data_IF_018609093457
#
_entry.id   IF_018609093457
#
_cell.length_a   1.000
_cell.length_b   1.000
_cell.length_c   1.000
_cell.angle_alpha   90.00
_cell.angle_beta   90.00
_cell.angle_gamma   90.00
#
_symmetry.space_group_name_H-M   'P 1'
#
loop_
_entity.id
_entity.type
_entity.pdbx_description
1 polymer ?
#
# COMPACT_ATOMS: atom_id res chain seq x y z
N UNK A 1 -16.83 29.95 3.65
CA UNK A 1 -16.55 29.13 4.80
C UNK A 1 -15.76 27.97 3.94
N UNK A 2 -14.64 27.92 3.66
CA UNK A 2 -13.89 26.71 2.76
C UNK A 2 -14.04 25.90 3.86
N UNK A 3 -14.60 24.64 3.37
CA UNK A 3 -14.24 23.45 4.11
C UNK A 3 -12.84 22.48 3.71
N UNK A 4 -11.97 22.76 4.50
CA UNK A 4 -10.91 21.82 4.81
C UNK A 4 -11.05 20.90 3.98
N UNK A 5 -10.59 19.89 3.07
CA UNK A 5 -10.05 18.54 2.65
C UNK A 5 -9.16 18.05 4.03
N UNK A 6 -9.40 17.38 4.96
CA UNK A 6 -8.64 17.13 5.97
C UNK A 6 -8.52 15.94 6.50
N UNK A 7 -7.48 14.89 5.20
CA UNK A 7 -7.26 14.06 5.05
C UNK A 7 -6.50 13.11 6.06
N UNK A 8 -6.13 14.49 7.43
CA UNK A 8 -5.20 14.15 8.75
C UNK A 8 -5.96 13.49 10.21
N UNK A 9 -7.36 13.95 9.99
CA UNK A 9 -8.06 13.48 11.22
C UNK A 9 -8.93 12.52 11.19
N UNK A 10 -8.77 11.20 10.77
CA UNK A 10 -9.23 10.09 10.92
C UNK A 10 -8.18 9.38 11.08
N UNK A 11 -8.24 8.98 12.10
CA UNK A 11 -7.13 7.78 12.90
C UNK A 11 -8.46 6.92 12.81
N UNK A 12 -8.81 5.73 12.12
CA UNK A 12 -9.32 4.54 11.69
C UNK A 12 -8.28 3.58 13.01
N UNK A 13 -8.91 2.65 13.48
CA UNK A 13 -8.84 1.90 14.65
C UNK A 13 -8.84 0.34 13.62
N UNK A 14 -8.17 0.21 12.96
CA UNK A 14 -7.85 -0.89 12.49
C UNK A 14 -7.41 -2.17 13.17
N UNK A 15 -8.59 -3.41 12.95
CA UNK A 15 -8.12 -4.60 13.61
C UNK A 15 -7.83 -5.36 12.35
N UNK A 16 -5.88 -5.46 13.26
CA UNK A 16 -5.23 -6.27 12.29
C UNK A 16 -5.44 -8.00 12.42
N UNK A 17 -5.92 -8.91 11.42
CA UNK A 17 -6.79 -10.19 11.80
C UNK A 17 -5.13 -11.35 11.59
N UNK A 18 -5.61 -12.45 12.78
CA UNK A 18 -4.45 -12.82 12.83
C UNK A 18 -4.46 -14.29 11.71
N UNK A 19 -3.38 -14.28 11.55
CA UNK A 19 -3.47 -15.25 10.32
C UNK A 19 -3.04 -16.81 11.32
N UNK A 20 -4.24 -17.31 10.91
CA UNK A 20 -4.26 -18.63 11.79
C UNK A 20 -3.30 -20.08 10.95
N UNK A 21 -2.91 -20.00 9.79
CA UNK A 21 -2.47 -20.67 9.46
C UNK A 21 -0.56 -20.71 9.54
N UNK A 22 -0.30 -19.71 10.41
CA UNK A 22 1.16 -19.39 10.55
C UNK A 22 2.09 -20.96 10.98
N UNK A 23 1.72 -22.47 11.90
CA UNK A 23 2.16 -23.35 12.05
C UNK A 23 2.54 -24.16 11.21
N UNK A 24 0.99 -24.28 10.25
CA UNK A 24 1.26 -24.96 8.85
C UNK A 24 1.96 -24.31 7.78
N UNK A 25 1.92 -23.20 7.79
CA UNK A 25 2.94 -22.45 6.48
C UNK A 25 4.33 -23.03 7.03
N UNK A 26 4.71 -22.68 8.31
CA UNK A 26 6.44 -22.98 9.09
C UNK A 26 6.68 -24.45 8.79
N UNK A 27 5.44 -25.70 9.51
CA UNK A 27 5.79 -26.86 9.00
C UNK A 27 5.65 -27.14 7.70
N UNK A 28 4.69 -26.42 6.55
CA UNK A 28 4.90 -27.39 5.30
C UNK A 28 6.23 -25.97 4.09
N UNK A 29 6.58 -25.43 4.64
CA UNK A 29 8.18 -24.99 4.24
C UNK A 29 9.17 -26.10 4.93
N UNK A 30 8.95 -25.97 6.13
CA UNK A 30 10.40 -27.19 6.46
C UNK A 30 10.38 -28.22 5.87
N UNK A 31 9.11 -29.00 5.92
CA UNK A 31 8.70 -30.34 4.61
C UNK A 31 8.96 -29.97 3.42
N UNK A 32 9.84 -29.09 2.92
CA UNK A 32 9.13 -28.50 1.44
C UNK A 32 7.96 -29.09 0.41
N UNK A 33 7.10 -29.02 1.50
CA UNK A 33 5.80 -28.86 0.50
C UNK A 33 5.08 -27.88 0.35
N UNK A 34 5.68 -26.43 1.18
CA UNK A 34 5.49 -25.36 0.71
C UNK A 34 7.02 -24.67 -0.16
N UNK A 35 6.84 -23.82 -1.12
CA UNK A 35 8.37 -23.83 -1.64
C UNK A 35 8.15 -22.18 -2.49
N UNK A 36 8.95 -21.44 -3.04
CA UNK A 36 9.06 -19.96 -3.02
C UNK A 36 8.41 -20.32 -5.00
N UNK A 37 8.29 -21.80 -5.31
CA UNK A 37 7.95 -22.18 -6.47
C UNK A 37 6.19 -22.43 -6.16
N UNK A 38 5.84 -22.92 -5.30
CA UNK A 38 4.41 -23.49 -4.65
C UNK A 38 3.88 -22.42 -3.43
N UNK A 39 3.30 -21.53 -3.87
CA UNK A 39 3.31 -20.70 -2.53
C UNK A 39 1.82 -20.79 -2.03
N UNK A 40 1.52 -20.95 -1.19
CA UNK A 40 0.15 -21.27 -0.47
C UNK A 40 -1.09 -20.64 -0.90
N UNK A 41 -2.37 -20.51 -1.28
CA UNK A 41 -3.74 -20.18 -1.68
C UNK A 41 -3.72 -18.81 -0.49
N UNK A 42 -3.94 -20.09 1.10
CA UNK A 42 -4.32 -18.80 1.83
C UNK A 42 -3.79 -17.64 2.47
N UNK A 43 -2.17 -18.12 2.48
CA UNK A 43 -1.69 -16.61 2.61
C UNK A 43 -1.55 -15.46 1.72
N UNK A 44 -2.05 -15.55 0.32
CA UNK A 44 -1.65 -14.64 -0.64
C UNK A 44 -3.60 -14.08 -0.37
N UNK A 45 -4.39 -15.06 -0.02
CA UNK A 45 -5.91 -14.13 0.42
C UNK A 45 -6.13 -13.73 1.30
N UNK A 46 -5.46 -14.36 2.25
CA UNK A 46 -5.02 -13.38 4.25
C UNK A 46 -4.94 -12.16 3.91
N UNK A 47 -3.58 -11.65 3.05
CA UNK A 47 -3.25 -10.43 3.17
C UNK A 47 -3.98 -9.72 1.94
N UNK A 48 -4.40 -10.04 1.50
CA UNK A 48 -5.52 -9.84 -0.14
C UNK A 48 -6.51 -9.24 0.81
N UNK A 49 -7.24 -9.87 1.04
CA UNK A 49 -8.61 -9.43 2.00
C UNK A 49 -8.32 -8.58 3.29
N UNK A 50 -7.45 -8.51 3.85
CA UNK A 50 -6.95 -7.76 4.50
C UNK A 50 -6.61 -6.32 4.64
N UNK A 51 -6.43 -6.31 2.92
CA UNK A 51 -6.25 -5.22 2.59
C UNK A 51 -7.40 -4.07 1.75
N UNK A 52 -7.68 -5.36 1.09
CA UNK A 52 -8.99 -5.16 0.21
C UNK A 52 -10.31 -4.31 1.01
N UNK A 53 -10.44 -5.62 2.01
CA UNK A 53 -11.63 -4.66 3.04
C UNK A 53 -11.58 -3.16 3.31
N UNK A 54 -10.28 -2.85 3.79
CA UNK A 54 -10.27 -1.68 4.21
C UNK A 54 -10.31 -0.17 2.81
N UNK A 55 -9.55 -0.69 1.73
CA UNK A 55 -9.91 -0.18 0.69
C UNK A 55 -11.49 -0.23 -0.26
N UNK A 56 -12.05 -1.24 0.53
CA UNK A 56 -13.62 -1.45 -0.22
C UNK A 56 -14.72 -0.36 1.04
N UNK A 57 -14.09 -0.51 2.36
CA UNK A 57 -14.72 0.35 3.15
C UNK A 57 -14.79 1.92 3.28
N UNK A 58 -13.15 1.87 2.74
CA UNK A 58 -13.19 3.82 2.53
C UNK A 58 -12.85 4.32 1.44
N UNK A 59 -13.11 3.52 0.11
CA UNK A 59 -13.07 4.45 -1.40
C UNK A 59 -14.39 3.54 -2.17
N UNK A 60 -14.91 2.19 -1.84
CA UNK A 60 -15.52 1.21 -2.09
C UNK A 60 -14.73 0.29 -3.42
N UNK A 61 -15.43 -0.64 -3.76
CA UNK A 61 -15.16 -1.52 -5.13
C UNK A 61 -15.49 -1.36 -6.16
N UNK A 62 -14.87 -1.66 -7.14
CA UNK A 62 -15.64 -1.69 -8.75
C UNK A 62 -17.00 -1.32 -9.12
N UNK A 63 -17.37 -2.39 -8.46
CA UNK A 63 -18.84 -3.11 -8.62
C UNK A 63 -19.68 -1.83 -8.31
N UNK A 64 -19.46 -0.78 -7.24
CA UNK A 64 -19.85 0.06 -6.32
C UNK A 64 -20.39 1.32 -7.57
N UNK A 65 -19.43 1.46 -8.36
CA UNK A 65 -19.71 2.46 -9.68
C UNK A 65 -19.59 2.12 -10.78
N UNK A 66 -20.23 2.98 -12.05
CA UNK A 66 -20.80 2.91 -13.46
C UNK A 66 -18.99 2.75 -13.79
N UNK A 67 -19.36 2.02 -14.72
CA UNK A 67 -18.05 1.66 -15.52
C UNK A 67 -17.68 2.84 -16.91
N UNK A 68 -16.36 3.12 -16.52
CA UNK A 68 -15.68 4.45 -17.05
C UNK A 68 -15.67 5.41 -16.50
N UNK A 69 -16.25 5.67 -15.23
CA UNK A 69 -15.90 6.78 -14.05
C UNK A 69 -14.60 6.39 -13.66
N UNK A 70 -13.83 8.23 -13.15
CA UNK A 70 -12.89 8.15 -12.38
C UNK A 70 -12.64 7.14 -11.19
N UNK A 71 -13.99 7.17 -10.88
CA UNK A 71 -13.64 5.92 -9.24
C UNK A 71 -13.80 4.35 -9.98
N UNK A 72 -14.53 4.09 -10.83
CA UNK A 72 -14.33 2.97 -11.28
C UNK A 72 -13.13 1.92 -11.82
N UNK A 73 -12.23 3.51 -12.63
CA UNK A 73 -11.06 3.22 -12.86
C UNK A 73 -10.00 2.86 -11.32
N UNK A 74 -10.19 3.51 -10.77
CA UNK A 74 -9.28 3.67 -9.49
C UNK A 74 -9.47 2.24 -8.41
N UNK A 75 -10.94 2.64 -8.14
CA UNK A 75 -10.75 1.47 -7.33
C UNK A 75 -10.72 0.04 -8.09
N UNK A 76 -11.06 -0.18 -9.62
CA UNK A 76 -10.31 -1.27 -9.81
C UNK A 76 -8.90 -1.38 -10.69
N UNK A 77 -8.17 -0.16 -10.41
CA UNK A 77 -6.81 -0.17 -10.15
C UNK A 77 -5.95 -0.66 -9.10
N UNK A 78 -6.43 -0.37 -7.84
CA UNK A 78 -6.34 -0.38 -6.19
C UNK A 78 -5.89 -1.62 -5.98
N UNK A 79 -7.52 -2.45 -6.10
CA UNK A 79 -7.75 -3.97 -5.89
C UNK A 79 -6.91 -4.80 -6.79
N UNK A 80 -6.48 -4.35 -8.31
CA UNK A 80 -5.72 -5.10 -9.01
C UNK A 80 -4.44 -5.34 -8.70
N UNK A 81 -3.75 -3.60 -7.86
CA UNK A 81 -2.19 -3.52 -7.17
C UNK A 81 -2.31 -4.75 -5.72
N UNK A 82 -3.53 -4.18 -5.22
CA UNK A 82 -3.17 -5.17 -4.09
C UNK A 82 -3.10 -6.28 -4.57
N UNK A 83 -3.86 -6.85 -5.03
CA UNK A 83 -3.52 -8.60 -5.62
C UNK A 83 -2.15 -8.86 -5.79
N UNK A 84 -1.34 -7.95 -7.07
CA UNK A 84 0.13 -8.06 -7.40
C UNK A 84 1.03 -7.68 -6.16
N UNK A 85 0.93 -7.11 -5.24
CA UNK A 85 1.25 -7.04 -4.08
C UNK A 85 1.32 -8.08 -2.69
N UNK A 86 -0.19 -8.80 -2.63
CA UNK A 86 -0.16 -9.16 -2.03
C UNK A 86 0.26 -10.94 -2.30
N UNK A 87 0.49 -11.36 -3.35
CA UNK A 87 1.42 -12.04 -4.47
C UNK A 87 2.70 -12.27 -4.00
N UNK A 88 3.73 -10.71 -4.13
CA UNK A 88 4.71 -10.67 -3.66
C UNK A 88 5.27 -10.84 -2.79
N UNK A 89 4.18 -10.08 -1.37
CA UNK A 89 4.74 -10.13 -0.11
C UNK A 89 4.74 -11.69 0.60
N UNK A 90 3.27 -12.51 -0.29
CA UNK A 90 3.57 -14.22 0.13
C UNK A 90 4.71 -14.92 -0.57
N UNK A 91 5.07 -14.53 -1.29
CA UNK A 91 6.23 -15.03 -2.19
C UNK A 91 7.74 -14.75 -1.23
N UNK A 92 7.76 -13.69 -0.66
CA UNK A 92 8.98 -13.11 -0.12
C UNK A 92 8.87 -14.05 1.21
N UNK A 93 7.86 -13.69 2.34
CA UNK A 93 7.52 -14.60 2.86
C UNK A 93 8.05 -15.95 2.76
N UNK A 94 7.55 -17.19 1.90
CA UNK A 94 7.88 -18.25 1.95
C UNK A 94 9.50 -18.18 1.41
N UNK A 95 9.95 -16.96 0.79
CA UNK A 95 11.48 -16.92 0.23
C UNK A 95 12.31 -16.58 1.71
N UNK A 96 11.57 -15.92 2.18
CA UNK A 96 12.95 -15.61 3.68
C UNK A 96 12.77 -17.12 4.78
N UNK A 97 11.47 -17.97 4.63
CA UNK A 97 11.25 -19.24 5.64
C UNK A 97 12.10 -19.88 4.87
N UNK A 98 12.11 -20.32 3.88
CA UNK A 98 13.01 -21.34 2.98
C UNK A 98 14.73 -21.18 3.26
N UNK A 99 14.99 -19.64 3.11
CA UNK A 99 16.24 -19.34 3.16
C UNK A 99 16.85 -19.91 4.46
N UNK A 100 15.91 -19.99 5.49
CA UNK A 100 16.31 -20.03 7.23
C UNK A 100 16.08 -21.72 7.32
N UNK A 101 15.46 -22.54 6.80
CA UNK A 101 15.67 -24.38 6.98
C UNK A 101 16.88 -24.94 7.04
N UNK A 102 18.29 -23.93 6.16
CA UNK A 102 19.46 -24.10 6.36
C UNK A 102 20.26 -23.40 6.81
N UNK A 103 21.32 -23.32 7.85
CA UNK A 103 22.13 -22.56 8.57
C UNK A 103 23.65 -23.10 8.17
N UNK A 104 24.41 -22.40 7.82
CA UNK A 104 25.53 -22.90 8.16
C UNK A 104 26.30 -24.48 7.19
N UNK A 105 24.98 -24.98 5.63
CA UNK A 105 25.11 -26.03 4.83
C UNK A 105 24.32 -27.30 6.09
N UNK A 106 23.63 -27.18 7.01
CA UNK A 106 23.16 -28.21 7.64
C UNK A 106 21.84 -27.62 7.91
N UNK A 107 20.72 -28.65 7.78
CA UNK A 107 19.46 -28.65 8.02
C UNK A 107 18.85 -28.85 9.87
N UNK A 108 18.10 -27.76 10.04
CA UNK A 108 18.02 -26.81 11.44
C UNK A 108 17.15 -28.00 12.00
N UNK A 109 17.50 -28.27 13.31
CA UNK A 109 16.56 -29.25 13.92
C UNK A 109 14.94 -28.34 13.56
N UNK A 110 13.66 -29.01 13.32
CA UNK A 110 12.44 -28.74 13.57
C UNK A 110 11.93 -27.49 14.20
N UNK A 111 12.42 -27.96 15.80
CA UNK A 111 12.04 -27.33 17.06
C UNK A 111 12.52 -25.73 16.69
N UNK A 112 13.95 -25.45 16.21
CA UNK A 112 14.67 -24.48 16.28
C UNK A 112 13.97 -23.87 15.20
N UNK A 113 13.94 -24.30 13.72
CA UNK A 113 13.53 -24.02 12.97
C UNK A 113 12.47 -23.14 12.88
N UNK A 114 11.11 -23.80 13.88
CA UNK A 114 9.34 -23.49 14.14
C UNK A 114 9.79 -22.26 14.82
N UNK A 115 10.79 -21.93 15.57
CA UNK A 115 10.75 -20.88 16.59
C UNK A 115 11.40 -19.48 15.24
N UNK A 116 12.26 -19.80 14.62
CA UNK A 116 12.39 -18.68 13.38
C UNK A 116 11.63 -18.23 12.45
N UNK A 117 10.88 -19.27 12.34
CA UNK A 117 10.10 -19.25 11.17
C UNK A 117 8.64 -18.53 12.06
N UNK A 118 7.82 -18.84 13.05
CA UNK A 118 6.83 -17.73 13.80
C UNK A 118 7.32 -16.61 13.69
N UNK A 119 8.53 -16.38 13.83
CA UNK A 119 8.66 -14.82 14.33
C UNK A 119 9.31 -14.37 13.08
N UNK A 120 9.39 -14.84 11.70
CA UNK A 120 9.37 -14.02 10.49
C UNK A 120 7.85 -13.85 10.33
N UNK A 121 7.16 -15.64 10.06
CA UNK A 121 5.57 -15.27 9.93
C UNK A 121 5.27 -14.00 10.44
N UNK A 122 5.37 -13.51 12.01
CA UNK A 122 4.95 -12.66 12.73
C UNK A 122 4.74 -11.29 12.10
N UNK A 123 6.53 -10.88 11.64
CA UNK A 123 6.45 -9.73 11.15
C UNK A 123 5.94 -9.88 9.66
N UNK A 124 6.15 -10.52 8.65
CA UNK A 124 5.19 -10.34 7.66
C UNK A 124 3.88 -9.94 8.06
N UNK A 125 2.40 -11.06 8.86
CA UNK A 125 1.47 -10.87 8.79
C UNK A 125 1.01 -10.37 9.82
N UNK A 126 1.71 -10.12 10.89
CA UNK A 126 0.99 -9.04 11.86
C UNK A 126 1.99 -7.29 12.07
N UNK A 127 3.17 -7.09 11.99
CA UNK A 127 3.77 -5.88 12.26
C UNK A 127 3.58 -4.89 11.25
N UNK A 128 4.32 -6.24 9.95
CA UNK A 128 4.02 -5.34 8.53
C UNK A 128 2.68 -5.02 7.73
N UNK A 129 1.99 -6.03 8.37
CA UNK A 129 0.47 -6.08 7.70
C UNK A 129 -0.10 -4.78 8.28
N UNK A 130 0.33 -4.67 9.77
CA UNK A 130 -0.78 -3.64 10.38
C UNK A 130 -0.18 -1.81 9.81
N UNK A 131 0.87 -1.99 9.32
CA UNK A 131 1.19 -0.61 8.92
C UNK A 131 1.20 -0.39 7.48
N UNK A 132 0.86 -1.81 6.47
CA UNK A 132 0.51 -1.90 5.30
C UNK A 132 -1.50 -1.45 5.39
N UNK A 133 -1.93 -1.93 6.12
CA UNK A 133 -3.36 -1.79 6.74
C UNK A 133 -3.77 -0.15 6.29
N UNK A 134 -2.76 0.45 7.56
CA UNK A 134 -2.97 1.50 7.66
C UNK A 134 -2.69 2.80 6.29
N UNK A 135 -1.20 2.60 5.65
CA UNK A 135 -0.83 2.55 4.26
C UNK A 135 -2.19 2.35 3.33
N UNK A 136 -2.81 1.28 3.22
CA UNK A 136 -4.08 1.23 2.32
C UNK A 136 -5.03 2.00 2.30
N UNK A 137 -5.57 2.61 4.42
CA UNK A 137 -6.63 3.29 4.49
C UNK A 137 -5.92 4.75 3.91
N UNK A 138 -5.25 5.03 4.13
CA UNK A 138 -4.63 6.72 4.06
C UNK A 138 -4.45 6.95 2.35
N UNK A 139 -4.49 5.98 1.40
CA UNK A 139 -3.77 5.77 -0.09
C UNK A 139 -5.45 5.97 -0.89
N UNK A 140 -6.10 4.99 0.35
CA UNK A 140 -7.64 5.54 -0.48
C UNK A 140 -8.54 6.49 -0.03
N UNK A 141 -8.14 7.30 0.76
CA UNK A 141 -8.52 8.41 1.34
C UNK A 141 -8.12 9.49 0.25
N UNK A 142 -7.09 9.29 -0.10
CA UNK A 142 -5.71 10.58 -0.66
C UNK A 142 -6.78 10.22 -2.35
N UNK A 143 -6.89 9.01 -2.56
CA UNK A 143 -7.67 8.32 -4.05
C UNK A 143 -9.31 9.57 -4.39
N UNK A 144 -9.61 9.68 -2.81
CA UNK A 144 -11.24 10.81 -3.19
C UNK A 144 -10.78 12.21 -3.38
N UNK A 145 -9.74 12.20 -2.13
CA UNK A 145 -9.26 13.69 -2.27
C UNK A 145 -8.80 13.79 -3.21
N UNK A 146 -8.05 13.89 -4.14
CA UNK A 146 -7.22 13.88 -5.56
C UNK A 146 -8.75 14.07 -6.58
N UNK A 147 -9.66 12.92 -6.76
CA UNK A 147 -11.32 13.39 -6.79
C UNK A 147 -11.74 14.44 -6.80
N UNK A 148 -12.26 15.13 -5.84
CA UNK A 148 -12.99 16.16 -5.21
C UNK A 148 -12.02 17.52 -6.02
N UNK A 149 -10.56 17.42 -5.28
CA UNK A 149 -9.32 18.61 -6.28
C UNK A 149 -9.69 19.10 -7.51
N UNK A 150 -9.83 17.34 -8.43
CA UNK A 150 -10.00 17.72 -9.37
C UNK A 150 -11.50 18.45 -10.33
N UNK A 151 -12.38 17.90 -9.07
CA UNK A 151 -13.80 18.79 -9.63
C UNK A 151 -14.01 20.47 -8.85
N UNK A 152 -13.28 20.31 -8.06
CA UNK A 152 -12.94 21.88 -7.78
C UNK A 152 -12.24 22.75 -8.94
N UNK A 153 -11.13 22.20 -9.23
CA UNK A 153 -10.39 22.84 -10.33
C UNK A 153 -10.56 24.60 -10.52
N UNK A 154 -11.39 24.62 -11.26
CA UNK A 154 -12.09 25.71 -11.83
C UNK A 154 -12.13 27.50 -10.40
N UNK A 155 -12.48 26.65 -9.64
CA UNK A 155 -12.73 27.66 -8.56
C UNK A 155 -11.57 27.62 -7.68
N UNK A 156 -10.87 26.31 -7.43
CA UNK A 156 -9.58 26.21 -6.11
C UNK A 156 -8.75 25.64 -7.03
N UNK A 157 -8.09 26.55 -7.84
CA UNK A 157 -6.89 26.44 -9.15
C UNK A 157 -6.00 26.03 -8.57
N UNK A 158 -4.97 26.22 -7.22
CA UNK A 158 -4.12 26.00 -6.43
C UNK A 158 -4.00 25.20 -5.39
N UNK A 159 -2.94 24.62 -4.84
CA UNK A 159 -2.72 23.78 -3.71
C UNK A 159 -1.49 23.87 -2.71
N UNK A 160 -1.82 24.08 -1.58
CA UNK A 160 -1.16 24.39 -0.89
C UNK A 160 -0.54 22.68 0.40
N UNK A 161 0.68 23.03 -0.25
CA UNK A 161 1.17 21.45 1.42
C UNK A 161 1.41 22.21 2.30
N UNK A 162 0.72 21.20 3.23
CA UNK A 162 1.22 21.27 4.59
C UNK A 162 1.37 20.32 6.06
N UNK A 163 2.15 20.26 6.51
CA UNK A 163 2.52 19.81 7.65
C UNK A 163 1.63 19.72 8.89
N UNK A 164 1.57 18.63 10.11
CA UNK A 164 1.02 19.41 11.45
C UNK A 164 2.48 19.99 12.06
N UNK A 165 3.39 20.45 11.40
CA UNK A 165 4.48 21.54 12.28
C UNK A 165 4.75 20.70 13.82
N UNK A 166 4.43 19.32 14.15
CA UNK A 166 5.17 18.75 15.48
C UNK A 166 6.16 17.95 15.00
N UNK A 167 7.64 17.28 16.06
CA UNK A 167 8.38 16.78 15.76
C UNK A 167 8.59 15.68 15.33
N UNK A 168 7.19 15.46 14.85
CA UNK A 168 7.32 13.93 14.54
C UNK A 168 7.50 13.72 12.96
N UNK A 169 7.48 15.43 11.90
CA UNK A 169 7.32 15.54 10.97
C UNK A 169 8.69 15.20 10.55
N UNK A 170 8.76 14.47 9.44
CA UNK A 170 10.12 14.72 8.92
C UNK A 170 10.77 15.92 7.86
N UNK A 171 12.42 15.82 8.13
CA UNK A 171 12.64 16.94 7.17
C UNK A 171 12.46 16.56 5.95
N UNK A 172 12.33 15.72 5.58
CA UNK A 172 12.18 15.99 3.31
C UNK A 172 10.76 16.73 3.66
N UNK A 173 9.93 16.53 4.48
CA UNK A 173 8.45 16.79 4.42
C UNK A 173 8.31 18.58 5.19
N UNK A 174 9.16 18.99 6.04
CA UNK A 174 9.08 20.30 6.71
C UNK A 174 10.19 20.82 5.39
N UNK A 175 10.61 20.67 4.64
CA UNK A 175 11.29 21.12 3.58
C UNK A 175 10.06 21.49 2.49
N UNK A 176 8.82 20.75 2.31
CA UNK A 176 7.93 21.41 1.16
C UNK A 176 6.84 22.16 2.15
N UNK A 177 6.64 22.02 3.38
CA UNK A 177 5.58 23.04 4.14
C UNK A 177 5.53 24.25 3.69
N UNK A 178 4.49 24.81 3.20
CA UNK A 178 3.74 26.13 2.58
C UNK A 178 3.98 25.66 0.85
N UNK A 179 4.54 24.72 0.50
CA UNK A 179 4.51 25.11 -0.90
C UNK A 179 3.53 25.19 -1.72
N UNK A 180 3.13 25.69 -2.43
CA UNK A 180 1.95 26.39 -3.16
C UNK A 180 2.19 26.16 -4.64
N UNK A 181 1.17 25.18 -4.84
CA UNK A 181 1.20 25.00 -6.73
C UNK A 181 -0.05 25.24 -7.31
N UNK A 182 0.16 24.82 -8.74
CA UNK A 182 -1.39 24.32 -9.57
C UNK A 182 -1.71 23.08 -9.47
N UNK A 183 -2.77 22.66 -9.42
CA UNK A 183 -3.33 21.64 -9.22
C UNK A 183 -2.76 20.79 -10.41
N UNK A 184 -2.58 20.77 -11.48
CA UNK A 184 -2.25 20.58 -12.50
C UNK A 184 -0.07 20.60 -12.77
N UNK A 185 -0.11 20.79 -11.43
CA UNK A 185 1.82 20.95 -11.60
C UNK A 185 2.49 19.36 -11.35
N UNK A 186 3.35 19.10 -12.25
CA UNK A 186 4.23 17.86 -11.86
C UNK A 186 4.58 17.88 -10.56
N UNK A 187 4.77 18.81 -9.53
CA UNK A 187 5.00 18.30 -8.03
C UNK A 187 4.00 17.44 -7.34
N UNK A 188 2.90 17.29 -7.83
CA UNK A 188 1.43 16.89 -7.33
C UNK A 188 1.70 14.98 -8.08
N UNK A 189 2.66 15.15 -8.71
CA UNK A 189 2.81 13.09 -8.84
C UNK A 189 3.31 13.01 -8.36
N UNK A 190 4.28 13.31 -7.37
CA UNK A 190 5.43 12.63 -6.60
C UNK A 190 5.24 13.34 -4.78
N UNK A 191 4.67 14.40 -4.69
CA UNK A 191 3.83 14.99 -3.25
C UNK A 191 2.68 15.14 -2.58
N UNK A 192 1.74 14.80 -3.47
CA UNK A 192 0.49 14.28 -3.03
C UNK A 192 0.49 13.32 -2.31
N UNK A 193 -0.25 14.01 -0.60
CA UNK A 193 -0.12 12.84 0.62
C UNK A 193 -1.25 11.36 0.39
N UNK A 194 -0.80 10.57 0.64
CA UNK A 194 0.44 10.62 2.01
C UNK A 194 1.63 10.35 1.22
N UNK A 195 2.59 10.80 1.92
CA UNK A 195 4.17 10.63 1.54
C UNK A 195 5.39 10.15 2.03
N UNK A 196 4.96 9.36 2.90
CA UNK A 196 5.53 8.02 3.80
C UNK A 196 4.89 7.47 4.46
N UNK A 197 5.15 6.37 5.17
CA UNK A 197 4.48 5.54 6.53
C UNK A 197 3.97 6.37 8.03
N UNK A 198 2.63 6.11 8.25
CA UNK A 198 2.05 7.36 8.77
C UNK A 198 2.61 8.73 8.09
N UNK A 199 2.34 9.32 7.42
CA UNK A 199 2.49 10.47 6.92
C UNK A 199 0.78 11.02 7.33
N UNK A 200 1.05 12.51 8.14
CA UNK A 200 -0.30 13.46 8.52
C UNK A 200 -0.25 14.62 8.33
N UNK A 201 0.32 14.38 6.34
CA UNK A 201 0.28 15.55 5.74
C UNK A 201 -0.48 15.63 4.88
N UNK A 202 -1.23 16.76 4.74
CA UNK A 202 -2.50 17.66 4.02
C UNK A 202 -1.81 18.04 2.80
N UNK A 203 -3.58 18.70 1.89
CA UNK A 203 -3.35 19.62 0.99
C UNK A 203 -4.37 20.33 1.08
N UNK A 204 -4.56 21.97 0.80
CA UNK A 204 -5.43 22.47 0.60
C UNK A 204 -5.61 23.56 -0.14
N UNK A 205 -7.08 23.33 -1.01
CA UNK A 205 -7.56 23.88 -2.07
C UNK A 205 -7.56 25.89 -2.09
N UNK A 206 -6.89 26.66 -2.99
CA UNK A 206 -6.79 28.03 -2.81
C UNK A 206 -7.30 28.84 -4.40
N UNK A 207 -8.35 28.87 -4.17
CA UNK A 207 -8.86 30.31 -4.85
C UNK A 207 -7.84 31.04 -5.47
N UNK A 208 -6.95 31.49 -4.98
CA UNK A 208 -6.58 32.67 -5.27
C UNK A 208 -5.02 32.37 -4.44
N UNK A 209 -3.86 32.43 -5.17
CA UNK A 209 -2.20 32.65 -4.55
C UNK A 209 -1.24 32.85 -5.03
N UNK A 210 -0.21 33.15 -4.90
CA UNK A 210 1.22 33.04 -5.38
C UNK A 210 2.03 31.70 -5.50
N UNK A 211 2.35 30.98 -6.53
CA UNK A 211 3.16 29.88 -6.50
C UNK A 211 4.12 30.10 -5.90
N UNK A 212 4.75 29.04 -5.20
CA UNK A 212 6.45 28.97 -4.79
C UNK A 212 7.49 28.95 -6.10
N UNK A 213 7.95 29.78 -6.08
CA UNK A 213 8.59 30.41 -7.25
C UNK A 213 10.60 28.83 -6.94
N UNK A 214 11.11 28.32 -7.93
CA UNK A 214 12.52 27.68 -7.54
C UNK A 214 11.97 26.51 -8.17
N UNK A 215 13.13 25.51 -8.08
CA UNK A 215 13.35 24.24 -8.22
C UNK A 215 12.81 23.51 -6.97
N UNK A 216 11.54 22.39 -6.70
CA UNK A 216 11.25 22.11 -6.09
C UNK A 216 11.84 20.57 -5.78
N UNK A 217 11.62 20.08 -4.67
CA UNK A 217 12.45 18.29 -4.49
C UNK A 217 11.53 17.56 -5.02
N UNK A 218 12.09 16.06 -5.26
CA UNK A 218 11.32 14.87 -5.86
C UNK A 218 11.11 14.27 -4.39
N UNK A 219 9.63 13.79 -4.07
CA UNK A 219 9.82 12.47 -3.29
C UNK A 219 10.01 10.99 -4.03
N UNK A 220 11.29 10.71 -3.93
CA UNK A 220 12.23 9.47 -4.37
C UNK A 220 11.73 8.04 -3.89
N UNK A 221 10.55 7.90 -2.88
CA UNK A 221 10.20 6.82 -1.71
C UNK A 221 9.66 6.03 -2.83
N UNK A 222 10.22 4.36 -2.87
CA UNK A 222 9.91 3.80 -3.53
C UNK A 222 8.49 3.46 -3.45
N UNK A 223 7.55 3.55 -2.34
CA UNK A 223 6.43 3.05 -2.13
C UNK A 223 5.40 4.33 -1.90
N UNK A 224 6.10 5.47 -2.14
CA UNK A 224 5.27 6.82 -1.72
C UNK A 224 5.92 8.25 -2.38
N UNK A 225 6.52 8.14 -3.53
CA UNK A 225 7.12 8.78 -4.66
C UNK A 225 6.25 8.69 -5.64
N UNK A 226 5.11 8.97 -5.39
CA UNK A 226 3.84 8.86 -6.64
C UNK A 226 2.12 8.94 -5.79
N UNK A 227 1.65 9.70 -6.91
CA UNK A 227 0.38 10.45 -6.67
C UNK A 227 -0.97 9.02 -7.06
N UNK A 228 -1.38 8.46 -6.10
CA UNK A 228 -2.35 7.18 -6.18
C UNK A 228 -3.55 7.86 -6.83
N UNK A 229 -4.18 8.90 -6.77
CA UNK A 229 -5.21 9.76 -7.29
C UNK A 229 -4.80 9.98 -8.74
N UNK A 230 -3.47 9.59 -9.19
CA UNK A 230 -3.39 9.81 -10.27
C UNK A 230 -3.33 8.16 -10.77
N UNK A 231 -2.97 7.12 -10.57
CA UNK A 231 -2.37 6.14 -11.34
C UNK A 231 -3.14 4.85 -9.85
N UNK A 232 -3.78 4.83 -9.26
CA UNK A 232 -4.02 4.09 -8.03
C UNK A 232 -3.48 2.63 -7.74
N UNK A 233 -2.11 3.62 -7.60
CA UNK A 233 -1.13 2.44 -7.20
C UNK A 233 -0.91 2.63 -5.72
N UNK A 234 -1.46 1.60 -4.73
CA UNK A 234 -1.19 1.93 -3.60
C UNK A 234 0.42 1.23 -2.90
N UNK A 235 0.58 0.54 -3.72
CA UNK A 235 2.16 -0.09 -3.72
C UNK A 235 2.54 -0.41 -4.94
N UNK A 236 3.26 0.89 -5.48
CA UNK A 236 4.00 0.44 -6.44
C UNK A 236 4.81 -0.54 -6.62
N UNK A 237 5.34 -0.47 -8.11
CA UNK A 237 6.46 -1.65 -8.93
C UNK A 237 7.50 -1.44 -7.78
N UNK A 238 8.03 -0.34 -7.51
CA UNK A 238 9.21 0.04 -6.61
C UNK A 238 9.51 -0.55 -5.63
N UNK A 239 8.34 -1.13 -4.70
CA UNK A 239 7.77 -1.35 -3.43
C UNK A 239 9.21 -2.76 -3.79
N UNK A 240 9.92 -2.95 -2.05
CA UNK A 240 10.99 -4.03 -1.92
C UNK A 240 10.55 -5.19 -2.10
N UNK A 241 8.84 -6.04 -2.19
CA UNK A 241 8.52 -7.16 -1.83
C UNK A 241 8.65 -7.72 -3.61
N UNK A 242 8.78 -6.11 -4.61
CA UNK A 242 8.81 -6.75 -6.13
C UNK A 242 10.63 -6.84 -6.48
N UNK A 243 11.20 -6.64 -5.50
CA UNK A 243 12.58 -7.51 -5.75
C UNK A 243 12.71 -8.67 -6.01
N UNK A 244 12.00 -9.24 -6.75
CA UNK A 244 12.14 -10.81 -6.80
C UNK A 244 13.36 -11.70 -7.21
N UNK A 245 13.73 -12.06 -7.10
CA UNK A 245 15.08 -13.18 -7.83
C UNK A 245 14.89 -13.49 -9.32
N UNK A 246 16.10 -12.87 -10.34
CA UNK A 246 15.61 -13.55 -11.73
C UNK A 246 15.38 -14.65 -12.11
N UNK A 247 15.62 -15.64 -11.46
CA UNK A 247 14.83 -17.24 -11.80
C UNK A 247 13.29 -17.06 -11.32
N UNK A 248 13.08 -15.89 -10.83
CA UNK A 248 11.39 -16.16 -9.97
C UNK A 248 10.68 -14.97 -11.03
N UNK A 249 10.95 -14.20 -11.79
CA UNK A 249 11.08 -13.10 -12.43
C UNK A 249 9.43 -13.96 -13.15
N UNK A 250 9.79 -14.61 -14.11
CA UNK A 250 8.54 -15.29 -14.92
C UNK A 250 7.31 -15.63 -13.80
N UNK A 251 7.69 -16.29 -12.63
CA UNK A 251 5.96 -16.26 -11.83
C UNK A 251 5.36 -14.64 -11.54
N UNK A 252 6.62 -14.60 -11.02
CA UNK A 252 6.25 -12.51 -10.86
C UNK A 252 5.74 -11.77 -11.79
N UNK A 253 5.11 -12.17 -13.10
CA UNK A 253 4.54 -11.85 -13.85
C UNK A 253 3.20 -12.13 -14.30
N UNK A 254 3.00 -13.43 -13.26
CA UNK A 254 2.13 -14.08 -13.84
C UNK A 254 1.41 -14.09 -12.17
N UNK A 255 1.61 -13.05 -11.67
CA UNK A 255 1.33 -13.04 -9.83
C UNK A 255 1.50 -14.38 -9.16
N UNK A 256 2.31 -15.36 -9.49
CA UNK A 256 2.88 -16.38 -8.77
C UNK A 256 1.30 -17.39 -9.32
N UNK A 257 0.64 -17.09 -10.37
CA UNK A 257 -0.28 -18.20 -10.16
C UNK A 257 -1.53 -17.30 -9.45
N UNK A 258 -1.64 -16.67 -8.77
CA UNK A 258 -2.83 -16.54 -7.80
C UNK A 258 -3.64 -15.23 -8.64
N UNK A 259 -4.79 -15.83 -8.70
CA UNK A 259 -5.93 -14.41 -9.33
C UNK A 259 -6.51 -13.53 -8.40
N UNK A 260 -6.61 -12.56 -8.78
CA UNK A 260 -7.51 -11.44 -8.32
C UNK A 260 -9.14 -12.04 -7.96
N UNK A 261 -9.02 -11.65 -6.67
CA UNK A 261 -10.40 -12.44 -6.15
C UNK A 261 -11.63 -11.47 -6.08
N UNK A 262 -12.85 -11.58 -6.57
CA UNK A 262 -13.78 -10.83 -7.12
C UNK A 262 -14.83 -10.29 -5.94
N UNK A 263 -15.21 -8.86 -6.38
CA UNK A 263 -15.53 -7.83 -5.67
C UNK A 263 -17.05 -8.82 -4.32
N UNK A 264 -17.14 -9.45 -4.98
CA UNK A 264 -18.73 -10.56 -3.91
C UNK A 264 -17.92 -11.38 -3.06
N UNK A 265 -16.24 -11.43 -3.09
CA UNK A 265 -15.75 -12.08 -2.33
C UNK A 265 -15.15 -11.38 -1.32
N UNK A 266 -15.21 -9.95 -1.49
CA UNK A 266 -14.77 -8.77 -0.80
C UNK A 266 -15.85 -8.58 0.00
N UNK A 267 -16.89 -8.54 -0.47
CA UNK A 267 -17.98 -7.91 -0.14
C UNK A 267 -18.71 -8.97 1.30
N UNK A 268 -18.41 -10.48 0.97
CA UNK A 268 -18.77 -11.42 1.97
C UNK A 268 -18.17 -11.46 3.26
N UNK A 269 -17.24 -10.32 3.37
CA UNK A 269 -16.12 -10.33 4.57
C UNK A 269 -16.17 -8.67 5.31
N UNK A 270 -16.99 -7.72 4.72
CA UNK A 270 -17.29 -6.49 5.23
C UNK A 270 -18.94 -6.25 6.03
#
# INVERSE_FOLDING_TARGET
MCELVNIGEREKTISTPIFKGSEKLVKGVFDRIITPVLLPTELFEFTFFALSTIVAETFGLPSDFKKGTFSFKRSTQMKNNLSVFSGAKSFQNVLELSSNVIVSGQVLPFNEFKKIGLAINDRYNINWLETEQQASFRQSESVDSWKEVNEDIETFPFLQYSTVKDSRVRPEHQEVDGIIRRVDDPFWDTWFPPNDWNCRCIVTQLEDATVTKGKLPINDSPVFGTNVGKNGLIFPKQHPYNDVPKQFKGAQKENFGFRTPTDEQIKDLL
#
